data_IF_125493020333
#
_entry.id   IF_125493020333
#
_cell.length_a   1.000
_cell.length_b   1.000
_cell.length_c   1.000
_cell.angle_alpha   90.00
_cell.angle_beta   90.00
_cell.angle_gamma   90.00
#
_symmetry.space_group_name_H-M   'P 1'
#
loop_
_entity.id
_entity.type
_entity.pdbx_description
1 polymer ?
#
# COMPACT_ATOMS: atom_id res chain seq x y z
N UNK A 1 17.11 -4.09 -16.21
CA UNK A 1 16.02 -3.70 -15.66
C UNK A 1 15.99 -3.56 -13.92
N UNK A 2 15.57 -2.33 -13.22
CA UNK A 2 15.73 -2.18 -11.79
C UNK A 2 14.43 -1.81 -11.76
N UNK A 3 13.37 -2.42 -10.44
CA UNK A 3 12.38 -1.54 -10.25
C UNK A 3 12.61 -1.79 -8.38
N UNK A 4 12.08 -0.73 -8.14
CA UNK A 4 12.26 -0.78 -6.42
C UNK A 4 11.37 0.28 -5.94
N UNK A 5 10.38 -0.23 -4.96
CA UNK A 5 9.62 0.98 -4.43
C UNK A 5 8.38 0.90 -5.27
N UNK A 6 8.27 0.07 -5.62
CA UNK A 6 6.74 -0.29 -6.88
C UNK A 6 5.53 -0.90 -6.15
N UNK A 7 4.70 -0.37 -6.08
CA UNK A 7 3.46 -1.14 -6.20
C UNK A 7 2.91 -1.73 -7.76
N UNK A 8 2.54 -2.78 -7.89
CA UNK A 8 2.50 -3.18 -9.42
C UNK A 8 1.17 -4.07 -9.11
N UNK A 9 0.03 -3.46 -9.33
CA UNK A 9 -1.30 -4.65 -8.53
C UNK A 9 -2.57 -3.89 -9.41
N UNK A 10 -3.42 -4.79 -9.69
CA UNK A 10 -4.44 -5.12 -10.32
C UNK A 10 -4.35 -5.50 -12.16
N UNK A 11 -3.13 -5.58 -12.38
CA UNK A 11 -3.15 -5.94 -13.94
C UNK A 11 -3.78 -6.86 -14.58
N UNK A 12 -4.11 -7.05 -16.03
CA UNK A 12 -4.95 -8.64 -16.56
C UNK A 12 -3.92 -8.53 -17.61
N UNK A 13 -3.47 -9.74 -17.84
CA UNK A 13 -2.92 -10.14 -19.02
C UNK A 13 -3.63 -11.54 -19.93
N UNK A 14 -3.44 -11.70 -20.76
CA UNK A 14 -4.20 -12.66 -21.68
C UNK A 14 -3.57 -13.72 -21.62
N UNK A 15 -2.50 -13.70 -21.24
CA UNK A 15 -1.16 -15.00 -21.06
C UNK A 15 -0.73 -15.62 -20.20
N UNK A 16 0.35 -14.38 -19.86
CA UNK A 16 1.20 -14.52 -19.24
C UNK A 16 1.67 -13.47 -18.32
N UNK A 17 2.25 -13.22 -17.38
CA UNK A 17 3.03 -12.16 -16.46
C UNK A 17 1.92 -10.86 -15.87
N UNK A 18 1.00 -11.34 -15.54
CA UNK A 18 -0.22 -10.34 -15.18
C UNK A 18 0.29 -9.04 -14.06
N UNK A 19 0.73 -9.16 -13.55
CA UNK A 19 1.75 -7.89 -12.94
C UNK A 19 3.37 -8.02 -14.01
N UNK A 20 4.15 -8.95 -13.75
CA UNK A 20 5.45 -8.94 -14.77
C UNK A 20 5.94 -9.75 -15.39
N UNK A 21 5.99 -9.59 -16.72
CA UNK A 21 6.59 -10.37 -17.69
C UNK A 21 7.98 -10.16 -18.27
N UNK A 22 9.28 -10.98 -18.03
CA UNK A 22 10.41 -11.14 -18.20
C UNK A 22 10.52 -12.02 -19.49
N UNK A 23 11.32 -11.44 -20.74
CA UNK A 23 11.00 -12.41 -21.72
C UNK A 23 12.35 -12.29 -22.70
N UNK A 24 12.65 -13.58 -23.23
CA UNK A 24 13.82 -13.42 -23.88
C UNK A 24 15.18 -12.77 -23.80
N UNK A 25 15.53 -13.28 -22.44
CA UNK A 25 17.03 -13.19 -22.43
C UNK A 25 17.07 -11.87 -21.87
N UNK A 26 16.11 -11.50 -20.84
CA UNK A 26 16.09 -10.22 -20.17
C UNK A 26 16.63 -10.29 -18.39
N UNK A 27 16.83 -9.40 -18.11
CA UNK A 27 17.22 -9.52 -16.81
C UNK A 27 16.78 -8.16 -15.80
N UNK A 28 16.04 -8.91 -14.68
CA UNK A 28 15.36 -7.50 -13.76
C UNK A 28 16.05 -8.37 -12.35
N UNK A 29 15.82 -6.88 -11.58
CA UNK A 29 15.61 -6.58 -10.04
C UNK A 29 14.60 -6.01 -9.70
N UNK A 30 14.33 -6.77 -8.66
CA UNK A 30 12.84 -6.43 -8.03
C UNK A 30 13.28 -5.88 -6.50
N UNK A 31 12.57 -5.15 -6.04
CA UNK A 31 13.32 -5.10 -4.67
C UNK A 31 12.50 -3.58 -4.00
N UNK A 32 12.16 -4.21 -2.36
CA UNK A 32 10.97 -3.46 -2.27
C UNK A 32 10.35 -2.87 -2.63
N UNK A 33 8.99 -3.82 -3.35
CA UNK A 33 8.32 -4.25 -3.99
C UNK A 33 6.77 -4.95 -3.93
N UNK A 34 5.79 -4.34 -3.94
CA UNK A 34 4.42 -5.04 -4.14
C UNK A 34 4.19 -5.35 -4.94
N UNK A 35 3.81 -6.61 -5.63
CA UNK A 35 3.01 -7.79 -6.77
C UNK A 35 2.12 -8.02 -6.07
N UNK A 36 0.66 -7.68 -6.39
CA UNK A 36 -0.15 -8.11 -6.19
C UNK A 36 -1.70 -7.69 -6.46
N UNK A 37 -2.57 -8.99 -6.24
CA UNK A 37 -4.04 -8.79 -6.79
C UNK A 37 -4.05 -8.52 -8.29
N UNK A 38 -2.69 -9.57 -9.29
CA UNK A 38 -2.59 -9.22 -10.56
C UNK A 38 -3.04 -10.65 -11.34
N UNK A 39 -3.61 -10.53 -12.83
CA UNK A 39 -4.43 -11.68 -13.00
C UNK A 39 -3.63 -12.13 -14.56
N UNK A 40 -3.11 -13.52 -14.61
CA UNK A 40 -2.40 -13.92 -15.98
C UNK A 40 -3.58 -15.62 -16.01
N UNK A 41 -4.54 -14.94 -17.36
CA UNK A 41 -5.15 -16.28 -17.88
C UNK A 41 -4.20 -18.06 -17.95
N UNK A 42 -2.66 -17.82 -18.25
CA UNK A 42 -1.97 -19.01 -18.11
C UNK A 42 -1.11 -19.40 -16.79
N UNK A 43 -0.19 -18.23 -17.01
CA UNK A 43 1.57 -18.24 -16.10
C UNK A 43 1.33 -17.02 -15.45
N UNK A 44 1.93 -17.15 -14.42
CA UNK A 44 1.89 -16.25 -13.58
C UNK A 44 1.83 -14.80 -13.20
N UNK A 45 0.79 -14.75 -12.61
CA UNK A 45 0.00 -14.19 -12.08
C UNK A 45 0.50 -12.66 -11.84
N UNK A 46 1.54 -12.53 -11.21
CA UNK A 46 2.35 -11.78 -10.52
C UNK A 46 3.51 -11.76 -11.38
N UNK A 47 4.23 -12.57 -11.53
CA UNK A 47 5.54 -12.48 -12.37
C UNK A 47 5.86 -14.08 -13.45
N UNK A 48 6.05 -13.89 -14.25
CA UNK A 48 6.39 -14.64 -15.23
C UNK A 48 7.55 -14.68 -15.65
N UNK A 49 8.67 -15.51 -15.75
CA UNK A 49 9.83 -15.58 -16.42
C UNK A 49 10.36 -16.60 -17.29
N UNK A 50 9.99 -16.11 -19.06
CA UNK A 50 10.67 -16.97 -20.16
C UNK A 50 11.94 -16.60 -20.77
N UNK A 51 12.33 -17.43 -21.53
CA UNK A 51 12.98 -17.69 -22.30
C UNK A 51 14.35 -17.09 -22.33
N UNK A 52 15.41 -18.11 -21.60
CA UNK A 52 16.97 -17.50 -20.85
C UNK A 52 16.80 -16.50 -20.13
N UNK A 53 15.53 -16.25 -19.42
CA UNK A 53 15.63 -14.65 -18.03
C UNK A 53 16.08 -15.20 -16.92
N UNK A 54 16.20 -14.07 -16.37
CA UNK A 54 16.33 -13.84 -15.03
C UNK A 54 15.99 -12.96 -13.98
N UNK A 55 15.46 -12.75 -12.92
CA UNK A 55 14.59 -12.39 -12.30
C UNK A 55 15.85 -12.21 -10.72
N UNK A 56 16.04 -10.86 -10.00
CA UNK A 56 16.70 -11.11 -8.39
C UNK A 56 15.20 -10.42 -7.81
N UNK A 57 14.67 -11.20 -6.82
CA UNK A 57 13.69 -10.19 -5.70
C UNK A 57 14.41 -10.49 -4.64
N UNK A 58 14.05 -9.17 -3.57
CA UNK A 58 14.72 -8.77 -2.60
C UNK A 58 13.42 -7.98 -2.04
N UNK A 59 13.20 -8.20 -0.46
CA UNK A 59 12.39 -7.11 0.69
C UNK A 59 11.07 -7.37 -0.17
N UNK A 60 10.30 -7.70 -0.98
CA UNK A 60 9.39 -7.59 -1.90
C UNK A 60 8.47 -8.56 -1.46
N UNK A 61 6.78 -7.78 -1.58
CA UNK A 61 5.66 -9.20 -1.45
C UNK A 61 4.93 -9.14 -2.21
N UNK A 62 4.98 -10.51 -2.89
CA UNK A 62 4.26 -11.45 -4.00
C UNK A 62 2.75 -11.92 -3.57
N UNK A 63 1.93 -11.13 -3.76
CA UNK A 63 0.45 -11.58 -3.18
C UNK A 63 -0.65 -11.62 -3.69
N UNK A 64 -1.40 -12.80 -3.44
CA UNK A 64 -2.99 -12.83 -4.11
C UNK A 64 -2.56 -12.53 -5.47
N UNK A 65 -1.78 -12.94 -6.36
CA UNK A 65 -1.75 -13.03 -7.31
C UNK A 65 -2.65 -14.24 -8.18
N UNK A 66 -2.46 -14.13 -9.27
CA UNK A 66 -3.97 -15.66 -10.00
C UNK A 66 -3.45 -15.86 -11.53
N UNK A 67 -3.20 -16.70 -12.10
CA UNK A 67 -3.00 -17.56 -12.93
C UNK A 67 -3.18 -19.20 -12.99
N UNK A 68 -3.57 -19.73 -14.17
CA UNK A 68 -3.52 -21.20 -14.33
C UNK A 68 -2.74 -22.10 -13.83
N UNK A 69 -0.95 -21.37 -13.78
CA UNK A 69 0.20 -22.32 -13.56
C UNK A 69 1.14 -21.04 -13.20
N UNK A 70 1.53 -21.61 -11.71
CA UNK A 70 2.44 -20.46 -10.99
C UNK A 70 1.91 -18.71 -10.70
N UNK A 71 0.63 -18.90 -9.64
CA UNK A 71 -0.33 -17.84 -9.54
C UNK A 71 0.93 -16.52 -9.45
N UNK A 72 1.65 -16.89 -8.02
CA UNK A 72 2.42 -15.99 -7.95
C UNK A 72 3.60 -15.53 -8.58
N UNK A 73 4.81 -16.76 -8.85
CA UNK A 73 5.59 -16.90 -9.50
C UNK A 73 5.66 -18.42 -10.74
N UNK A 74 5.58 -17.80 -11.75
CA UNK A 74 5.99 -18.91 -12.76
C UNK A 74 7.20 -18.67 -14.09
N UNK A 75 8.00 -19.91 -14.13
CA UNK A 75 9.40 -19.96 -14.72
C UNK A 75 9.15 -20.90 -16.02
N UNK A 76 9.96 -20.39 -16.71
CA UNK A 76 10.26 -21.50 -17.90
C UNK A 76 11.77 -22.32 -17.56
N UNK A 77 12.07 -23.72 -18.51
CA UNK A 77 13.09 -24.23 -17.69
C UNK A 77 14.21 -23.58 -18.24
N UNK A 78 14.54 -22.87 -18.69
CA UNK A 78 15.65 -21.99 -19.39
C UNK A 78 15.99 -20.96 -18.43
N UNK A 79 15.19 -20.24 -17.60
CA UNK A 79 14.92 -18.99 -17.13
C UNK A 79 15.47 -19.42 -15.47
N UNK A 80 15.54 -18.36 -15.06
CA UNK A 80 15.70 -18.30 -13.46
C UNK A 80 14.83 -17.29 -12.74
N UNK A 81 14.99 -17.51 -11.03
CA UNK A 81 14.18 -16.48 -10.32
C UNK A 81 14.71 -16.77 -8.74
N UNK A 82 15.71 -15.68 -8.21
CA UNK A 82 15.99 -15.90 -7.00
C UNK A 82 15.40 -15.10 -6.34
N UNK A 83 14.62 -15.52 -4.98
CA UNK A 83 13.83 -14.40 -3.92
C UNK A 83 14.44 -14.75 -2.47
N UNK A 84 14.79 -13.27 -2.21
CA UNK A 84 15.15 -13.47 -0.04
C UNK A 84 14.91 -12.23 0.40
N UNK A 85 14.25 -12.72 1.59
CA UNK A 85 14.15 -11.59 2.64
C UNK A 85 12.61 -10.76 1.50
N UNK A 86 11.73 -12.10 1.16
CA UNK A 86 10.48 -11.66 0.77
C UNK A 86 9.61 -12.09 0.97
N UNK A 87 8.52 -12.18 0.85
CA UNK A 87 6.66 -12.60 1.67
C UNK A 87 6.42 -13.27 0.02
N UNK A 88 6.38 -14.35 -0.03
CA UNK A 88 5.39 -15.00 -1.18
C UNK A 88 4.49 -15.76 -0.95
N UNK A 89 3.16 -15.54 -1.58
CA UNK A 89 1.84 -16.90 -1.33
C UNK A 89 2.45 -18.37 -1.63
N UNK A 90 2.30 -18.69 -0.90
CA UNK A 90 2.45 -20.23 -0.99
C UNK A 90 4.18 -20.92 -0.88
N UNK A 91 4.81 -19.77 -0.84
CA UNK A 91 6.28 -19.97 -0.31
C UNK A 91 7.08 -20.18 -1.38
N UNK A 92 8.57 -19.50 -1.09
CA UNK A 92 9.20 -19.74 -1.78
C UNK A 92 10.64 -20.10 -1.41
N UNK A 93 11.89 -21.26 -1.73
CA UNK A 93 13.37 -21.24 -1.44
C UNK A 93 13.95 -20.01 -1.65
N UNK A 94 14.44 -19.98 -0.32
CA UNK A 94 15.63 -18.44 -0.63
C UNK A 94 15.57 -17.93 1.18
N UNK A 95 16.97 -17.34 1.40
CA UNK A 95 17.30 -17.12 2.88
C UNK A 95 16.05 -16.05 3.65
N UNK A 96 15.55 -16.00 4.04
CA UNK A 96 14.59 -14.87 5.27
C UNK A 96 13.57 -14.63 4.28
N UNK A 97 12.85 -15.81 3.38
CA UNK A 97 11.69 -15.87 2.55
C UNK A 97 10.62 -16.11 3.87
N UNK A 98 9.28 -15.31 3.87
CA UNK A 98 8.07 -15.87 4.39
C UNK A 98 6.86 -15.87 3.38
N UNK A 99 5.75 -16.73 4.28
CA UNK A 99 4.68 -16.99 3.43
C UNK A 99 3.25 -16.90 4.71
N UNK A 100 3.16 -15.69 4.69
CA UNK A 100 2.43 -15.33 5.77
C UNK A 100 1.57 -14.08 5.04
N UNK A 101 -0.08 -13.88 5.47
CA UNK A 101 -0.95 -13.12 4.83
C UNK A 101 -0.25 -11.24 5.27
N UNK A 102 0.26 -10.36 4.52
CA UNK A 102 1.26 -9.48 4.78
C UNK A 102 0.08 -8.24 5.61
N UNK A 103 -0.62 -8.68 5.73
CA UNK A 103 -2.13 -7.57 6.30
C UNK A 103 -2.16 -5.68 6.26
N UNK A 104 -2.48 -6.25 4.44
CA UNK A 104 -2.41 -5.01 3.97
C UNK A 104 -3.36 -3.87 4.91
N UNK A 105 -3.50 -2.77 4.73
CA UNK A 105 -4.76 -1.89 5.58
C UNK A 105 -6.01 -2.11 4.67
N UNK A 106 -5.98 -1.89 3.17
CA UNK A 106 -7.14 -2.46 2.48
C UNK A 106 -6.97 -2.43 1.27
N UNK A 107 -6.25 -3.95 0.96
CA UNK A 107 -6.50 -4.33 -0.35
C UNK A 107 -6.88 -4.12 -1.38
N UNK A 108 -7.95 -4.20 -1.55
CA UNK A 108 -9.69 -4.37 -1.44
C UNK A 108 -9.83 -3.08 -2.53
N UNK A 109 -8.91 -1.81 -2.05
CA UNK A 109 -8.94 -0.16 -2.36
C UNK A 109 -8.09 0.20 -2.79
N UNK A 110 -6.74 -0.79 -3.02
CA UNK A 110 -6.10 -0.35 -3.61
C UNK A 110 -4.54 -0.17 -2.45
N UNK A 111 -4.83 0.07 -1.33
CA UNK A 111 -3.69 0.22 0.14
C UNK A 111 -2.83 -1.20 0.46
N UNK A 112 -1.91 -1.02 -0.35
CA UNK A 112 -1.21 -2.00 -0.08
C UNK A 112 0.09 -1.67 1.07
N UNK A 113 -0.01 -0.88 1.74
CA UNK A 113 0.64 0.06 3.36
C UNK A 113 0.29 -1.52 4.19
N UNK A 114 1.43 -1.71 4.71
CA UNK A 114 0.85 -2.45 6.18
C UNK A 114 0.36 -2.08 6.84
N UNK A 115 -0.49 -2.81 7.49
CA UNK A 115 -1.01 -2.89 8.86
C UNK A 115 -0.29 -3.29 10.41
N UNK A 116 -0.24 -2.61 11.45
CA UNK A 116 0.11 -3.11 12.17
C UNK A 116 0.03 -4.28 13.25
N UNK A 117 0.70 -5.21 13.28
CA UNK A 117 0.68 -7.17 13.41
C UNK A 117 1.16 -7.32 11.91
N UNK A 118 1.39 -6.81 11.02
CA UNK A 118 1.78 -7.23 10.09
C UNK A 118 3.00 -8.08 10.14
N UNK A 119 3.21 -9.62 9.18
CA UNK A 119 4.33 -10.38 9.06
C UNK A 119 5.66 -9.53 8.64
N UNK A 120 5.31 -8.71 7.75
CA UNK A 120 6.21 -8.40 6.79
C UNK A 120 7.33 -7.15 6.95
N UNK A 121 6.25 -6.34 8.45
CA UNK A 121 6.61 -5.17 9.46
C UNK A 121 8.29 -5.89 10.15
N UNK A 122 9.53 -4.76 10.10
CA UNK A 122 10.67 -5.60 10.53
C UNK A 122 11.56 -6.78 9.74
N UNK A 123 10.99 -7.50 8.80
CA UNK A 123 11.17 -8.53 8.60
C UNK A 123 12.14 -8.65 6.91
N UNK A 124 12.05 -7.64 6.41
CA UNK A 124 13.36 -7.46 4.89
C UNK A 124 14.55 -7.62 4.91
N UNK A 125 15.64 -7.80 4.36
CA UNK A 125 17.03 -7.77 4.61
C UNK A 125 17.82 -7.31 6.11
N UNK A 126 18.56 -7.67 6.90
CA UNK A 126 19.22 -7.53 7.80
C UNK A 126 19.98 -6.49 8.16
N UNK A 127 20.68 -6.55 7.03
CA UNK A 127 21.52 -5.28 6.69
C UNK A 127 20.39 -3.88 6.18
N UNK A 128 19.49 -3.85 5.86
CA UNK A 128 18.36 -2.85 5.52
C UNK A 128 17.64 -2.19 6.26
N UNK A 129 17.54 -0.65 6.05
CA UNK A 129 16.88 -0.09 7.07
C UNK A 129 15.81 0.72 6.35
N UNK A 130 14.89 0.81 7.08
CA UNK A 130 13.41 1.81 6.72
C UNK A 130 13.84 3.66 7.08
N UNK A 131 13.29 4.84 6.75
CA UNK A 131 13.28 5.85 7.29
C UNK A 131 13.46 6.26 8.77
N UNK A 132 12.67 5.24 9.42
CA UNK A 132 12.55 5.27 10.88
C UNK A 132 13.35 4.64 11.35
N UNK A 133 14.19 3.94 10.60
CA UNK A 133 15.91 3.19 11.31
C UNK A 133 15.60 2.12 11.44
N UNK A 134 14.00 1.45 11.95
CA UNK A 134 13.79 0.03 11.98
C UNK A 134 14.63 -0.85 11.11
N UNK A 135 14.90 -2.48 10.99
CA UNK A 135 14.91 -3.41 9.76
C UNK A 135 14.26 -3.00 8.26
N UNK A 136 14.35 -2.77 7.58
CA UNK A 136 13.45 -2.88 6.18
C UNK A 136 11.97 -3.61 6.67
N UNK A 137 11.15 -3.34 5.76
CA UNK A 137 10.20 -3.98 5.62
C UNK A 137 10.51 -4.75 4.57
N UNK A 138 9.32 -5.64 4.18
CA UNK A 138 9.20 -6.10 3.03
C UNK A 138 8.15 -5.20 1.94
N UNK A 139 7.97 -5.55 1.13
CA UNK A 139 6.87 -4.90 0.34
C UNK A 139 7.10 -3.05 -0.02
N UNK A 140 6.57 -2.71 -0.77
CA UNK A 140 6.35 -1.18 -1.33
C UNK A 140 6.20 0.19 -0.37
N UNK A 141 6.10 -0.17 0.83
CA UNK A 141 5.80 0.77 1.75
C UNK A 141 5.80 0.36 3.03
N UNK A 142 6.74 0.28 3.68
CA UNK A 142 7.40 0.32 5.16
C UNK A 142 6.07 1.30 6.07
N UNK A 143 6.18 0.74 6.99
CA UNK A 143 5.27 0.43 8.27
C UNK A 143 5.88 1.53 9.47
N UNK A 144 5.75 3.40 9.37
CA UNK A 144 6.68 3.92 10.45
C UNK A 144 6.52 3.51 11.59
N UNK A 145 6.96 3.37 12.60
CA UNK A 145 7.48 2.97 13.68
C UNK A 145 8.27 4.79 14.70
N UNK A 146 8.06 5.47 14.10
CA UNK A 146 8.31 6.71 15.05
C UNK A 146 7.62 7.11 16.28
N UNK A 147 5.64 7.39 16.21
CA UNK A 147 5.40 7.51 16.81
C UNK A 147 4.47 6.29 17.14
N UNK A 148 3.45 5.98 18.23
CA UNK A 148 2.80 4.79 18.13
C UNK A 148 1.65 4.95 18.14
N UNK A 149 1.20 6.38 18.22
CA UNK A 149 -0.55 6.42 16.61
C UNK A 149 -0.04 6.40 15.32
N UNK A 150 -0.83 6.06 14.75
CA UNK A 150 -0.69 6.26 12.97
C UNK A 150 -2.39 6.29 12.52
N UNK A 151 -2.07 7.08 11.49
CA UNK A 151 -3.73 7.03 10.57
C UNK A 151 -2.93 7.48 9.36
N UNK A 152 -3.99 5.75 8.75
CA UNK A 152 -4.00 6.05 6.96
C UNK A 152 -5.34 6.53 6.90
N UNK A 153 -5.17 7.12 5.36
CA UNK A 153 -6.42 7.49 4.60
C UNK A 153 -6.58 6.68 3.34
N UNK A 154 -7.68 5.95 3.15
CA UNK A 154 -7.96 5.39 2.16
C UNK A 154 -8.91 5.34 1.04
N UNK A 155 -9.03 6.27 0.19
CA UNK A 155 -10.30 6.79 -0.44
C UNK A 155 -10.71 5.61 -1.51
N UNK A 156 -11.97 5.72 -1.57
CA UNK A 156 -12.80 4.46 -2.67
C UNK A 156 -12.44 5.02 -3.56
N UNK A 157 -12.56 6.14 -4.64
CA UNK A 157 -12.03 6.46 -5.49
C UNK A 157 -10.97 7.85 -5.32
N UNK A 158 -10.00 7.70 -6.30
CA UNK A 158 -8.91 9.26 -6.79
C UNK A 158 -9.97 10.59 -7.69
N UNK A 159 -10.99 9.38 -8.44
CA UNK A 159 -11.93 10.65 -9.10
C UNK A 159 -13.06 10.61 -8.69
N UNK A 160 -14.23 12.14 -8.73
CA UNK A 160 -15.48 12.16 -8.82
C UNK A 160 -16.40 13.07 -9.03
N UNK A 161 -17.38 13.23 -9.60
CA UNK A 161 -18.05 14.03 -10.30
C UNK A 161 -18.40 15.36 -8.70
N UNK A 162 -18.74 16.27 -9.69
CA UNK A 162 -19.41 17.55 -8.90
C UNK A 162 -21.03 17.18 -9.13
N UNK A 163 -20.95 16.81 -7.36
CA UNK A 163 -22.19 16.78 -6.67
C UNK A 163 -22.51 15.10 -6.47
N UNK A 164 -21.12 14.55 -6.10
CA UNK A 164 -20.86 12.80 -6.18
C UNK A 164 -20.80 12.98 -4.92
N UNK A 165 -19.98 11.95 -4.63
CA UNK A 165 -19.72 11.75 -3.29
C UNK A 165 -18.39 11.21 -3.17
N UNK A 166 -17.51 11.64 -1.81
CA UNK A 166 -16.46 10.90 -1.62
C UNK A 166 -16.19 10.62 -0.61
N UNK A 167 -16.05 8.41 -0.51
CA UNK A 167 -15.76 7.62 0.53
C UNK A 167 -14.59 7.63 0.84
N UNK A 168 -14.35 7.68 2.24
CA UNK A 168 -13.02 7.77 3.08
C UNK A 168 -12.74 7.10 4.08
N UNK A 169 -11.98 5.58 4.16
CA UNK A 169 -11.69 4.95 5.08
C UNK A 169 -10.83 5.84 5.99
N UNK A 170 -10.69 5.43 7.36
CA UNK A 170 -10.01 6.08 8.08
C UNK A 170 -9.58 4.58 9.27
N UNK A 171 -8.40 4.58 8.96
CA UNK A 171 -7.37 3.76 9.53
C UNK A 171 -6.85 4.18 11.66
N UNK A 172 -7.32 4.01 11.89
CA UNK A 172 -6.70 4.35 13.14
C UNK A 172 -5.82 3.59 13.98
N UNK A 173 -4.31 3.66 14.32
CA UNK A 173 -3.68 2.54 15.27
C UNK A 173 -3.35 2.96 16.80
N UNK A 174 -3.68 2.50 17.77
CA UNK A 174 -2.61 3.15 19.12
C UNK A 174 -2.00 1.98 19.41
N UNK A 175 -0.55 2.04 19.10
CA UNK A 175 0.47 0.58 19.08
C UNK A 175 0.57 0.77 20.89
N UNK A 176 0.42 2.26 21.88
CA UNK A 176 0.95 2.12 23.06
C UNK A 176 -0.52 0.90 23.95
N UNK A 177 0.70 0.64 24.59
CA UNK A 177 -0.04 -0.21 25.76
C UNK A 177 -1.01 0.45 26.88
N UNK A 178 -1.75 1.89 26.47
CA UNK A 178 -2.59 2.89 27.25
C UNK A 178 -3.40 3.57 26.16
N UNK A 179 -4.60 3.64 26.64
CA UNK A 179 -5.79 4.40 25.76
C UNK A 179 -4.79 5.84 25.82
N UNK A 180 -4.93 6.26 24.12
CA UNK A 180 -4.36 7.50 24.64
C UNK A 180 -5.53 8.72 23.61
N UNK A 181 -5.59 9.46 24.13
CA UNK A 181 -6.41 10.42 23.68
C UNK A 181 -6.09 11.57 22.60
N UNK A 182 -6.34 12.05 21.86
CA UNK A 182 -6.46 12.74 20.34
C UNK A 182 -7.19 13.17 19.73
N UNK A 183 -6.64 14.17 18.89
CA UNK A 183 -7.44 15.33 18.00
C UNK A 183 -7.25 14.99 16.73
N UNK A 184 -8.18 15.07 15.96
CA UNK A 184 -8.45 14.58 14.34
C UNK A 184 -8.33 15.57 14.23
N UNK A 185 -7.72 16.70 12.89
CA UNK A 185 -8.49 17.78 12.07
C UNK A 185 -8.43 17.18 10.49
N UNK A 186 -9.57 17.35 10.13
CA UNK A 186 -9.50 16.69 8.34
C UNK A 186 -9.51 18.21 7.68
N UNK A 187 -8.82 18.54 6.39
CA UNK A 187 -8.96 19.66 5.57
C UNK A 187 -8.96 19.39 4.31
N UNK A 188 -9.54 19.76 3.51
CA UNK A 188 -9.24 19.48 1.92
C UNK A 188 -8.35 20.93 1.04
N UNK A 189 -7.03 20.82 0.94
CA UNK A 189 -6.59 21.70 -0.39
C UNK A 189 -7.63 21.95 -1.42
N UNK A 190 -8.45 23.08 -1.93
CA UNK A 190 -9.02 23.04 -3.22
C UNK A 190 -7.80 23.71 -4.56
N UNK A 191 -8.09 23.37 -5.75
CA UNK A 191 -7.21 23.38 -6.57
C UNK A 191 -6.25 24.61 -6.97
N UNK A 192 -6.70 26.23 -6.02
CA UNK A 192 -6.24 27.09 -6.26
C UNK A 192 -5.44 27.37 -4.49
N UNK A 193 -5.50 26.92 -3.92
CA UNK A 193 -4.75 26.68 -2.76
C UNK A 193 -5.50 27.32 -1.52
N UNK A 194 -6.50 27.49 -1.35
CA UNK A 194 -7.24 27.03 -0.57
C UNK A 194 -7.98 26.42 0.20
N UNK A 195 -8.07 26.34 1.56
CA UNK A 195 -7.72 25.46 2.37
C UNK A 195 -9.60 25.44 2.69
N UNK A 196 -10.10 24.15 3.05
CA UNK A 196 -11.28 23.87 3.60
C UNK A 196 -11.22 23.02 4.73
N UNK A 197 -11.91 22.91 6.30
CA UNK A 197 -11.85 22.66 6.96
C UNK A 197 -13.03 21.23 6.89
N UNK A 198 -12.92 20.10 6.90
CA UNK A 198 -14.03 19.38 7.21
C UNK A 198 -14.33 18.81 8.51
N UNK A 199 -13.52 18.29 9.49
CA UNK A 199 -13.94 18.45 10.54
C UNK A 199 -12.70 18.45 11.41
N UNK A 200 -13.34 18.51 12.92
CA UNK A 200 -12.56 18.81 13.87
C UNK A 200 -11.84 20.56 13.93
N UNK A 201 -10.98 20.50 15.05
CA UNK A 201 -10.47 19.49 15.89
C UNK A 201 -11.31 18.85 16.62
N UNK A 202 -11.36 17.61 16.49
CA UNK A 202 -12.60 16.60 17.35
C UNK A 202 -12.03 15.79 18.16
N UNK A 203 -12.13 15.76 19.59
CA UNK A 203 -11.19 14.64 20.64
C UNK A 203 -12.02 13.36 20.14
N UNK A 204 -11.06 12.13 20.26
CA UNK A 204 -11.29 10.75 20.47
C UNK A 204 -10.00 10.08 21.41
N UNK A 205 -11.02 8.70 21.94
CA UNK A 205 -9.90 8.41 22.68
C UNK A 205 -9.52 6.99 22.23
N UNK A 206 -8.46 6.54 21.58
CA UNK A 206 -8.19 4.89 21.39
C UNK A 206 -7.66 4.55 22.44
N UNK A 207 -8.33 3.46 22.59
CA UNK A 207 -8.11 1.94 23.63
C UNK A 207 -6.14 1.53 23.54
N UNK A 208 -5.51 1.15 24.16
CA UNK A 208 -4.50 0.46 24.03
C UNK A 208 -4.49 -0.42 23.15
N UNK A 209 -3.54 -0.59 22.42
CA UNK A 209 -2.67 -1.88 21.48
C UNK A 209 -4.11 -1.81 20.38
N UNK A 210 -4.83 -1.02 19.89
CA UNK A 210 -6.10 -1.01 19.04
C UNK A 210 -6.23 -0.38 17.73
N UNK A 211 -6.67 -0.73 16.85
CA UNK A 211 -6.94 -0.78 15.66
C UNK A 211 -8.35 -0.84 15.52
N UNK A 212 -8.48 0.53 14.70
CA UNK A 212 -9.97 0.73 13.84
C UNK A 212 -9.70 1.09 12.54
N UNK A 213 -10.96 0.80 11.99
CA UNK A 213 -11.19 1.40 10.89
C UNK A 213 -12.26 1.76 10.63
N UNK A 214 -12.94 3.01 10.60
CA UNK A 214 -14.16 3.66 10.40
C UNK A 214 -14.72 4.60 8.68
N UNK A 215 -15.37 4.25 7.54
CA UNK A 215 -15.87 4.66 6.66
C UNK A 215 -16.73 6.11 6.80
N UNK A 216 -16.50 7.14 6.01
CA UNK A 216 -17.20 8.01 5.77
C UNK A 216 -16.79 8.76 4.61
N UNK A 217 -18.58 8.77 4.14
CA UNK A 217 -18.98 9.32 2.89
C UNK A 217 -18.84 11.03 3.01
N UNK A 218 -17.91 11.60 2.16
CA UNK A 218 -18.10 12.97 1.70
C UNK A 218 -19.59 13.65 0.40
N UNK A 219 -20.12 14.52 0.79
CA UNK A 219 -20.57 15.01 -0.57
C UNK A 219 -19.80 16.30 -0.86
N UNK A 220 -19.31 15.53 -2.28
CA UNK A 220 -18.41 16.81 -2.87
C UNK A 220 -19.82 17.85 -3.52
N UNK A 221 -19.76 18.95 -3.15
CA UNK A 221 -20.81 20.08 -4.31
C UNK A 221 -20.79 20.22 -5.44
N UNK A 222 -21.84 20.68 -5.79
CA UNK A 222 -22.56 20.37 -7.38
C UNK A 222 -21.68 21.61 -7.86
N UNK A 223 -21.54 22.64 -6.87
CA UNK A 223 -20.48 23.81 -7.21
C UNK A 223 -19.28 23.90 -7.69
N UNK A 224 -18.40 22.42 -6.69
CA UNK A 224 -16.96 22.45 -6.90
C UNK A 224 -16.25 22.52 -7.78
N UNK A 225 -15.30 23.82 -7.57
CA UNK A 225 -14.50 23.83 -9.11
C UNK A 225 -13.81 22.31 -9.48
N UNK A 226 -13.80 22.21 -10.45
CA UNK A 226 -12.97 21.14 -11.19
C UNK A 226 -11.46 21.21 -11.03
N UNK A 227 -10.75 20.35 -10.78
CA UNK A 227 -9.39 20.08 -11.36
C UNK A 227 -8.42 19.41 -9.43
N UNK A 228 -7.33 19.26 -9.42
CA UNK A 228 -6.98 18.31 -8.25
C UNK A 228 -7.38 18.87 -6.86
N UNK A 229 -7.34 18.72 -5.72
CA UNK A 229 -7.83 18.60 -4.58
C UNK A 229 -6.62 17.52 -3.55
N UNK A 230 -6.36 18.02 -2.63
CA UNK A 230 -5.97 17.36 -1.70
C UNK A 230 -6.38 17.10 -0.30
N UNK A 231 -6.97 15.95 0.01
CA UNK A 231 -7.83 15.46 1.30
C UNK A 231 -6.49 15.28 2.10
N UNK A 232 -6.71 15.70 3.41
CA UNK A 232 -5.24 15.74 4.68
C UNK A 232 -6.61 15.77 5.67
N UNK A 233 -5.80 14.53 6.57
CA UNK A 233 -6.03 14.70 7.91
C UNK A 233 -5.01 14.44 9.01
N UNK A 234 -4.87 15.25 10.18
CA UNK A 234 -3.54 14.85 11.24
C UNK A 234 -4.45 14.21 12.18
N UNK A 235 -3.64 13.68 12.98
CA UNK A 235 -4.06 13.24 14.13
C UNK A 235 -2.90 13.99 15.42
N UNK A 236 -3.07 14.16 16.72
CA UNK A 236 -2.26 14.97 17.88
C UNK A 236 -2.80 15.62 18.89
N UNK A 237 -1.76 16.38 19.58
CA UNK A 237 -2.93 17.32 21.17
C UNK A 237 -2.44 18.77 20.14
N UNK A 238 -3.92 19.39 19.98
CA UNK A 238 -3.51 20.52 19.43
C UNK A 238 -3.18 21.73 21.02
N UNK A 239 -2.25 22.75 20.34
CA UNK A 239 -1.88 23.13 19.09
C UNK A 239 -1.24 23.27 18.62
N UNK A 240 -0.50 22.20 18.62
CA UNK A 240 1.59 22.24 18.05
C UNK A 240 1.64 20.66 17.70
N UNK A 241 1.17 20.00 18.75
CA UNK A 241 1.82 18.33 18.35
C UNK A 241 0.65 17.51 17.15
N UNK A 242 1.32 17.23 16.83
CA UNK A 242 0.89 16.25 15.53
C UNK A 242 1.88 14.88 15.55
N UNK A 243 0.63 13.82 15.79
CA UNK A 243 1.80 12.30 16.16
C UNK A 243 1.68 11.93 14.64
N UNK A 244 0.49 12.09 13.79
CA UNK A 244 0.85 11.63 12.56
C UNK A 244 -0.52 12.13 11.51
N UNK A 245 0.13 12.06 9.99
CA UNK A 245 -0.79 12.79 9.49
C UNK A 245 -0.66 12.27 8.09
N UNK A 246 -2.02 11.96 7.08
CA UNK A 246 -1.72 11.19 5.71
C UNK A 246 -2.52 12.02 4.65
N UNK A 247 -2.23 12.29 3.65
CA UNK A 247 -3.08 12.70 2.57
C UNK A 247 -3.49 11.87 1.20
N UNK A 248 -4.15 12.11 0.47
CA UNK A 248 -4.35 12.03 -0.77
C UNK A 248 -4.87 12.80 -1.98
N UNK A 249 -4.06 12.70 -2.36
CA UNK A 249 -4.98 13.69 -4.10
C UNK A 249 -5.96 12.82 -4.97
N UNK A 250 -7.01 13.95 -4.90
CA UNK A 250 -8.60 13.30 -5.88
C UNK A 250 -8.86 14.23 -7.22
N UNK A 251 -9.52 13.95 -8.01
CA UNK A 251 -10.07 14.64 -8.96
C UNK A 251 -11.09 15.02 -9.04
N UNK A 252 -12.04 16.34 -8.86
CA UNK A 252 -13.31 17.03 -9.60
C UNK A 252 -13.20 16.68 -11.04
N UNK A 253 -13.89 15.71 -11.98
CA UNK A 253 -14.00 15.82 -12.95
C UNK A 253 -15.32 15.94 -13.55
N UNK A 254 -15.37 15.96 -15.26
CA UNK A 254 -16.22 16.52 -15.63
C UNK A 254 -17.37 14.65 -15.82
N UNK A 255 -18.55 14.80 -15.51
CA UNK A 255 -19.37 13.65 -16.33
C UNK A 255 -18.84 13.01 -17.77
#
# INVERSE_FOLDING_TARGET
>A
MTLAGNTITGNTANERGGGIHCLDHSTMTLSGSTVAENRASAQGGGVDCYGNSSITVMNSILWGDSALTGPEVSLDTSSSITISYSDVEGGWPGGGNIDADPVFVLAEKGDYRLLWGSPCIDSGHPDSLDQDGTRSDMGAHFFDQEDYLTLYLTPDTTEVLPGGELGVTYTLINRWAQPEALWILTQVILPRGGILGLCGPDRYTLPAHFVTQRHLDREVPATAPQGTYVYRSGIGVPPAVVYDRDEFTFVVAQP
#
